data_IF_766569356044
#
_entry.id   IF_766569356044
#
_cell.length_a   1.000
_cell.length_b   1.000
_cell.length_c   1.000
_cell.angle_alpha   90.00
_cell.angle_beta   90.00
_cell.angle_gamma   90.00
#
_symmetry.space_group_name_H-M   'P 1'
#
loop_
_entity.id
_entity.type
_entity.pdbx_description
1 polymer ?
#
# COMPACT_ATOMS: atom_id res chain seq x y z
N UNK A 1 -47.29 27.79 -53.21
CA UNK A 1 -46.15 29.08 -52.97
C UNK A 1 -46.63 29.68 -51.61
N UNK A 2 -48.43 29.52 -51.37
CA UNK A 2 -48.86 30.91 -50.04
C UNK A 2 -48.28 30.46 -49.23
N UNK A 3 -48.43 28.94 -48.90
CA UNK A 3 -48.66 28.01 -47.71
C UNK A 3 -47.27 27.94 -47.14
N UNK A 4 -46.32 27.50 -47.99
CA UNK A 4 -44.80 27.57 -47.39
C UNK A 4 -44.42 28.84 -46.90
N UNK A 5 -44.66 29.93 -47.75
CA UNK A 5 -44.51 31.28 -46.89
C UNK A 5 -45.03 31.64 -45.27
N UNK A 6 -46.42 30.78 -45.16
CA UNK A 6 -47.42 31.02 -44.07
C UNK A 6 -46.33 30.46 -43.16
N UNK A 7 -46.03 29.09 -43.50
CA UNK A 7 -45.03 28.30 -42.76
C UNK A 7 -43.72 28.70 -42.10
N UNK A 8 -43.21 29.66 -42.93
CA UNK A 8 -42.05 29.93 -42.68
C UNK A 8 -41.98 31.26 -41.82
N UNK A 9 -43.19 31.68 -41.85
CA UNK A 9 -43.43 32.91 -41.09
C UNK A 9 -43.71 32.45 -39.45
N UNK A 10 -44.38 31.39 -39.68
CA UNK A 10 -45.09 30.56 -38.39
C UNK A 10 -44.15 30.26 -37.35
N UNK A 11 -43.09 29.59 -38.12
CA UNK A 11 -42.03 29.06 -37.56
C UNK A 11 -40.91 30.26 -37.22
N UNK A 12 -40.66 31.65 -37.61
CA UNK A 12 -40.12 32.80 -37.36
C UNK A 12 -40.45 32.98 -36.36
N UNK A 13 -41.92 33.52 -35.93
CA UNK A 13 -42.30 34.21 -35.29
C UNK A 13 -42.25 33.13 -33.67
N UNK A 14 -42.35 31.97 -33.82
CA UNK A 14 -42.23 31.17 -32.79
C UNK A 14 -41.11 31.04 -32.09
N UNK A 15 -39.95 31.18 -33.41
CA UNK A 15 -38.37 31.31 -32.89
C UNK A 15 -37.93 32.86 -32.19
N UNK A 16 -38.75 33.89 -32.83
CA UNK A 16 -38.43 34.99 -32.04
C UNK A 16 -39.73 35.40 -30.67
N UNK A 17 -40.55 34.50 -30.49
CA UNK A 17 -41.52 34.40 -29.10
C UNK A 17 -40.59 33.51 -28.27
N UNK A 18 -40.06 32.58 -28.11
CA UNK A 18 -38.80 31.54 -27.70
C UNK A 18 -37.66 32.28 -27.34
N UNK A 19 -37.00 33.01 -28.36
CA UNK A 19 -35.78 33.95 -27.89
C UNK A 19 -35.80 34.81 -26.94
N UNK A 20 -37.74 35.43 -26.88
CA UNK A 20 -37.76 36.73 -26.01
C UNK A 20 -38.14 36.14 -24.62
N UNK A 21 -38.71 35.20 -24.55
CA UNK A 21 -38.82 34.14 -23.40
C UNK A 21 -37.39 33.68 -22.75
N UNK A 22 -36.70 33.16 -23.86
CA UNK A 22 -35.27 33.06 -23.14
C UNK A 22 -34.70 33.79 -22.26
N UNK A 23 -35.02 35.21 -23.06
CA UNK A 23 -34.50 36.80 -22.82
C UNK A 23 -34.89 36.97 -21.08
N UNK A 24 -36.35 37.19 -21.24
CA UNK A 24 -37.03 37.24 -19.83
C UNK A 24 -36.48 36.65 -18.81
N UNK A 25 -36.51 35.19 -18.99
CA UNK A 25 -35.75 34.35 -18.11
C UNK A 25 -34.73 34.29 -17.22
N UNK A 26 -33.80 34.45 -18.46
CA UNK A 26 -32.19 35.46 -18.54
C UNK A 26 -32.34 36.83 -17.35
N UNK A 27 -33.31 37.75 -17.84
CA UNK A 27 -32.86 39.06 -17.46
C UNK A 27 -34.15 38.71 -15.61
N UNK A 28 -34.51 37.64 -15.49
CA UNK A 28 -35.19 37.55 -14.18
C UNK A 28 -34.00 36.89 -13.01
N UNK A 29 -33.03 35.80 -13.61
CA UNK A 29 -32.34 35.35 -12.72
C UNK A 29 -31.02 36.01 -12.76
N UNK A 30 -31.05 37.57 -13.45
CA UNK A 30 -29.51 38.02 -13.40
C UNK A 30 -30.22 39.52 -12.34
N UNK A 31 -31.77 39.55 -12.19
CA UNK A 31 -31.97 40.59 -11.38
C UNK A 31 -31.67 39.93 -10.04
N UNK A 32 -30.18 40.19 -9.52
CA UNK A 32 -30.40 39.55 -8.07
C UNK A 32 -30.82 40.37 -7.39
N UNK A 33 -31.25 39.77 -6.61
CA UNK A 33 -32.22 40.50 -5.07
C UNK A 33 -31.61 41.29 -4.24
N UNK A 34 -31.44 42.65 -4.38
CA UNK A 34 -30.51 43.25 -3.77
C UNK A 34 -30.75 43.60 -1.98
N UNK A 35 -29.43 43.00 -1.52
CA UNK A 35 -29.64 43.14 -0.20
C UNK A 35 -28.51 43.81 0.21
N UNK A 36 -28.81 44.90 1.24
CA UNK A 36 -28.15 45.25 2.07
C UNK A 36 -27.00 46.32 1.74
N UNK A 37 -27.65 47.39 0.91
CA UNK A 37 -26.38 48.80 0.51
C UNK A 37 -26.14 49.37 2.08
N UNK A 38 -26.60 48.97 3.40
CA UNK A 38 -26.03 49.60 4.13
C UNK A 38 -24.44 48.95 5.23
N UNK A 39 -24.74 47.65 5.18
CA UNK A 39 -23.72 46.79 5.65
C UNK A 39 -22.19 46.37 5.11
N UNK A 40 -22.04 47.36 4.01
CA UNK A 40 -21.19 47.34 2.62
C UNK A 40 -19.31 47.42 3.66
N UNK A 41 -19.43 48.85 4.50
CA UNK A 41 -17.95 48.92 4.89
C UNK A 41 -17.25 48.12 5.86
N UNK A 42 -18.63 47.75 6.45
CA UNK A 42 -17.97 46.85 8.03
C UNK A 42 -17.69 45.72 7.20
N UNK A 43 -18.95 44.72 6.60
CA UNK A 43 -18.75 43.63 5.86
C UNK A 43 -17.36 43.40 5.28
N UNK A 44 -16.49 44.27 4.53
CA UNK A 44 -15.57 44.51 3.36
C UNK A 44 -14.44 44.27 4.23
N UNK A 45 -14.41 45.22 5.53
CA UNK A 45 -13.83 44.77 6.33
C UNK A 45 -13.16 43.80 7.24
N UNK A 46 -14.02 43.27 7.76
CA UNK A 46 -14.16 41.94 8.75
C UNK A 46 -13.28 41.23 7.46
N UNK A 47 -13.92 40.89 6.77
CA UNK A 47 -13.69 40.00 5.43
C UNK A 47 -12.00 40.01 4.81
N UNK A 48 -11.81 41.22 4.67
CA UNK A 48 -10.08 41.34 4.30
C UNK A 48 -9.43 41.10 5.64
N UNK A 49 -9.96 41.37 6.46
CA UNK A 49 -9.22 40.72 7.88
C UNK A 49 -9.03 39.54 7.97
N UNK A 50 -10.14 38.59 8.30
CA UNK A 50 -10.47 37.00 7.91
C UNK A 50 -9.50 36.69 6.69
N UNK A 51 -9.28 37.23 5.44
CA UNK A 51 -8.98 36.21 4.57
C UNK A 51 -7.37 37.19 5.20
N UNK A 52 -6.57 38.07 5.39
CA UNK A 52 -5.45 38.16 5.46
C UNK A 52 -4.83 37.30 6.94
N UNK A 53 -5.78 37.05 7.99
CA UNK A 53 -5.25 35.95 8.97
C UNK A 53 -5.28 34.31 8.19
N UNK A 54 -6.62 34.28 7.16
CA UNK A 54 -6.30 32.97 6.53
C UNK A 54 -4.92 32.68 5.52
N UNK A 55 -4.45 33.81 4.97
CA UNK A 55 -3.40 33.94 4.06
C UNK A 55 -1.94 34.06 5.05
N UNK A 56 -2.02 34.53 6.38
CA UNK A 56 -0.92 34.24 7.39
C UNK A 56 -0.95 32.72 8.20
N UNK A 57 -2.09 32.26 7.81
CA UNK A 57 -1.83 30.50 8.59
C UNK A 57 -1.72 29.86 7.37
N UNK A 58 -1.89 30.03 5.72
CA UNK A 58 -1.95 29.05 5.08
C UNK A 58 -0.02 29.11 4.99
N UNK A 59 0.79 30.53 4.93
CA UNK A 59 1.89 30.75 5.18
C UNK A 59 2.82 29.89 6.32
N UNK A 60 2.65 29.71 7.49
CA UNK A 60 2.56 29.20 8.61
C UNK A 60 2.46 27.79 8.40
N UNK A 61 1.56 27.20 7.74
CA UNK A 61 1.36 25.94 7.49
C UNK A 61 2.49 25.53 6.40
N UNK A 62 2.71 26.10 5.20
CA UNK A 62 3.44 25.59 4.01
C UNK A 62 5.02 25.76 4.90
N UNK A 63 5.31 26.40 5.64
CA UNK A 63 6.83 26.19 6.07
C UNK A 63 6.76 25.43 7.07
N UNK A 64 5.64 24.77 8.00
CA UNK A 64 5.52 23.63 8.74
C UNK A 64 5.81 22.24 7.68
N UNK A 65 4.61 22.05 6.70
CA UNK A 65 5.04 21.38 5.57
C UNK A 65 6.20 20.93 5.39
N UNK A 66 7.41 22.35 5.12
CA UNK A 66 8.52 22.18 4.51
C UNK A 66 9.14 21.63 5.17
N UNK A 67 9.37 22.05 6.83
CA UNK A 67 10.23 21.15 7.85
C UNK A 67 9.70 19.89 8.62
N UNK A 68 8.63 19.44 7.89
CA UNK A 68 7.89 18.31 8.07
C UNK A 68 9.11 17.26 6.90
N UNK A 69 8.68 17.60 5.48
CA UNK A 69 9.23 17.00 4.51
C UNK A 69 10.75 16.81 4.80
N UNK A 70 11.47 17.66 5.14
CA UNK A 70 12.58 17.69 5.41
C UNK A 70 13.16 16.73 6.55
N UNK A 71 12.00 16.67 7.53
CA UNK A 71 12.29 15.60 8.79
C UNK A 71 12.29 14.15 8.19
N UNK A 72 11.00 14.02 7.61
CA UNK A 72 10.87 12.84 6.66
C UNK A 72 11.70 12.26 6.11
N UNK A 73 12.48 12.61 5.07
CA UNK A 73 13.57 12.60 4.46
C UNK A 73 15.08 12.06 5.28
N UNK A 74 14.93 12.67 6.28
CA UNK A 74 16.53 12.98 7.24
C UNK A 74 16.19 11.59 8.19
N UNK A 75 14.91 11.07 8.29
CA UNK A 75 14.67 10.14 9.01
C UNK A 75 15.20 8.44 8.99
N UNK A 76 15.95 7.82 9.93
CA UNK A 76 16.92 6.77 9.17
C UNK A 76 15.54 5.57 9.74
N UNK A 77 14.37 5.57 10.43
CA UNK A 77 14.02 4.38 10.76
C UNK A 77 12.72 4.48 9.77
N UNK A 78 12.44 5.10 8.76
CA UNK A 78 11.85 4.89 7.49
C UNK A 78 12.68 4.19 6.46
N UNK A 79 11.71 3.49 5.83
CA UNK A 79 12.35 2.83 4.74
C UNK A 79 12.01 3.87 3.69
N UNK A 80 12.58 3.75 2.83
CA UNK A 80 12.82 4.10 1.61
C UNK A 80 10.89 4.56 0.71
N UNK A 81 10.46 3.76 0.27
CA UNK A 81 9.01 3.86 0.03
C UNK A 81 7.97 4.32 1.02
N UNK A 82 8.15 4.42 2.44
CA UNK A 82 7.35 4.62 3.00
C UNK A 82 7.96 6.45 3.42
N UNK A 83 9.11 6.90 3.19
CA UNK A 83 9.58 8.28 3.33
C UNK A 83 9.14 8.96 1.75
N UNK A 84 9.05 7.95 0.56
CA UNK A 84 8.55 8.72 -0.58
C UNK A 84 7.45 8.98 -0.74
N UNK A 85 6.31 8.07 -0.13
CA UNK A 85 4.86 8.73 0.54
C UNK A 85 4.61 9.23 1.16
N UNK A 86 4.94 8.93 2.28
CA UNK A 86 5.06 10.60 3.42
C UNK A 86 5.01 12.02 2.76
N UNK A 87 6.14 11.86 1.85
CA UNK A 87 6.89 13.58 1.16
C UNK A 87 5.85 13.72 0.12
N UNK A 88 5.45 12.67 -0.46
CA UNK A 88 4.36 13.53 -1.58
C UNK A 88 3.25 13.39 -1.27
N UNK A 89 2.95 13.02 0.66
CA UNK A 89 1.01 13.65 0.94
C UNK A 89 1.45 14.62 1.21
N UNK A 90 2.74 15.20 1.89
CA UNK A 90 2.88 16.25 2.73
C UNK A 90 2.76 17.57 1.12
N UNK A 91 3.77 17.02 -0.01
CA UNK A 91 3.98 17.85 -1.04
C UNK A 91 2.24 17.99 -1.48
N UNK A 92 1.12 17.23 -1.98
CA UNK A 92 0.04 17.08 -2.09
C UNK A 92 -0.86 18.09 -1.46
N UNK A 93 -0.65 17.75 0.10
CA UNK A 93 -1.05 19.00 0.99
C UNK A 93 -0.75 20.17 0.51
N UNK A 94 0.54 20.59 0.27
CA UNK A 94 0.94 22.25 0.15
C UNK A 94 0.72 22.20 -1.29
N UNK A 95 0.21 21.85 -2.24
CA UNK A 95 -0.42 21.67 -3.81
C UNK A 95 -1.60 22.86 -3.52
N UNK A 96 -2.25 21.70 -2.93
CA UNK A 96 -4.13 22.30 -2.46
C UNK A 96 -3.70 23.45 -1.91
N UNK A 97 -2.82 23.56 -0.63
CA UNK A 97 -3.15 24.88 -0.11
C UNK A 97 -2.84 26.48 -1.10
N UNK A 98 -2.13 25.83 -2.11
CA UNK A 98 -1.27 26.85 -2.61
C UNK A 98 -2.69 27.23 -4.13
N UNK A 99 -3.52 26.01 -5.05
CA UNK A 99 -4.55 26.05 -5.85
C UNK A 99 -5.27 26.77 -4.88
N UNK A 100 -5.72 26.54 -3.84
CA UNK A 100 -6.48 27.17 -3.17
C UNK A 100 -6.71 28.67 -2.87
N UNK A 101 -5.27 29.62 -2.43
CA UNK A 101 -4.62 30.56 -2.53
C UNK A 101 -5.02 31.31 -3.70
N UNK A 102 -4.68 30.72 -4.85
CA UNK A 102 -4.45 30.90 -6.58
C UNK A 102 -5.97 31.44 -7.47
N UNK A 103 -6.64 30.13 -6.61
CA UNK A 103 -8.78 30.57 -6.55
C UNK A 103 -8.73 31.93 -6.08
N UNK A 104 -8.49 32.22 -4.76
CA UNK A 104 -8.84 33.53 -4.13
C UNK A 104 -8.18 34.82 -5.62
N UNK A 105 -7.43 34.78 -6.01
CA UNK A 105 -7.26 35.68 -6.73
C UNK A 105 -7.36 35.66 -8.06
N UNK A 106 -7.71 34.49 -8.70
CA UNK A 106 -8.39 34.61 -9.71
C UNK A 106 -9.62 35.18 -9.80
N UNK A 107 -10.54 34.84 -8.63
CA UNK A 107 -12.03 35.50 -8.19
C UNK A 107 -11.57 37.16 -7.89
N UNK A 108 -11.00 37.46 -7.43
CA UNK A 108 -10.55 39.12 -7.46
C UNK A 108 -9.98 39.47 -8.48
N UNK A 109 -9.14 39.05 -9.24
CA UNK A 109 -8.47 39.45 -10.77
C UNK A 109 -10.24 39.40 -11.91
N UNK A 110 -10.96 38.50 -11.75
CA UNK A 110 -12.15 38.68 -12.64
C UNK A 110 -13.51 39.78 -12.22
N UNK A 111 -13.23 40.02 -10.87
CA UNK A 111 -13.82 41.07 -10.46
C UNK A 111 -13.53 42.11 -10.94
N UNK A 112 -12.00 42.57 -11.01
CA UNK A 112 -11.55 44.05 -11.61
C UNK A 112 -11.58 43.77 -12.31
N UNK A 113 -11.57 42.83 -13.55
CA UNK A 113 -12.06 42.58 -14.79
C UNK A 113 -13.26 43.59 -15.44
N UNK A 114 -13.80 42.59 -14.40
CA UNK A 114 -15.70 43.04 -14.47
C UNK A 114 -15.82 44.36 -14.59
N UNK A 115 -15.12 45.21 -13.47
CA UNK A 115 -15.35 46.32 -13.39
C UNK A 115 -14.89 47.25 -13.59
N UNK A 116 -13.86 47.10 -14.60
CA UNK A 116 -12.69 47.80 -15.34
C UNK A 116 -13.49 48.00 -16.92
N UNK A 117 -13.87 47.13 -17.17
CA UNK A 117 -14.57 46.78 -18.74
C UNK A 117 -15.97 47.78 -19.13
N UNK A 118 -15.64 48.48 -20.09
CA UNK A 118 -16.74 48.88 -20.76
C UNK A 118 -18.20 47.91 -21.06
N UNK A 119 -19.15 48.78 -20.24
CA UNK A 119 -20.53 47.68 -19.81
C UNK A 119 -21.37 47.92 -20.47
N UNK A 120 -21.16 49.11 -21.66
CA UNK A 120 -21.80 49.30 -23.05
C UNK A 120 -21.36 48.69 -24.22
N UNK A 121 -20.21 47.98 -24.19
CA UNK A 121 -20.05 47.10 -25.01
C UNK A 121 -20.14 45.82 -25.07
N UNK A 122 -21.20 45.10 -25.72
CA UNK A 122 -21.07 43.80 -25.47
C UNK A 122 -20.95 42.86 -25.67
N UNK A 123 -19.49 43.23 -26.93
CA UNK A 123 -18.49 42.53 -26.89
C UNK A 123 -17.56 42.13 -26.05
N UNK A 124 -17.34 43.60 -25.52
CA UNK A 124 -16.16 43.33 -24.27
C UNK A 124 -16.61 42.61 -23.28
N UNK A 125 -18.29 42.63 -22.47
CA UNK A 125 -18.63 41.74 -21.89
C UNK A 125 -18.94 40.80 -22.40
N UNK A 126 -18.84 40.09 -23.26
CA UNK A 126 -19.24 38.56 -23.92
C UNK A 126 -17.42 37.86 -24.03
N UNK A 127 -16.74 38.88 -23.98
CA UNK A 127 -15.11 38.40 -23.87
C UNK A 127 -14.75 38.24 -23.03
N UNK A 128 -15.03 38.95 -21.88
CA UNK A 128 -14.80 38.49 -20.20
C UNK A 128 -15.45 38.15 -19.72
N UNK A 129 -16.90 37.69 -20.23
CA UNK A 129 -17.50 36.37 -19.92
C UNK A 129 -16.63 35.01 -20.14
N UNK A 130 -16.60 35.14 -21.64
CA UNK A 130 -15.50 33.67 -21.91
C UNK A 130 -14.35 33.69 -21.04
N UNK A 131 -13.74 34.59 -20.85
CA UNK A 131 -12.45 34.51 -20.56
C UNK A 131 -12.69 33.78 -19.19
N UNK A 132 -13.85 34.50 -18.53
CA UNK A 132 -13.95 33.41 -17.12
C UNK A 132 -14.46 32.20 -16.89
N UNK A 133 -15.40 31.24 -18.33
CA UNK A 133 -15.74 30.53 -18.13
C UNK A 133 -14.67 29.57 -18.99
N UNK A 134 -13.67 30.20 -19.62
CA UNK A 134 -12.44 29.22 -19.89
C UNK A 134 -11.59 28.83 -18.47
N UNK A 135 -11.13 29.77 -17.71
CA UNK A 135 -10.46 30.09 -16.57
C UNK A 135 -11.05 29.09 -15.48
N UNK A 136 -12.64 28.58 -15.15
CA UNK A 136 -13.30 27.75 -14.64
C UNK A 136 -13.34 26.59 -15.31
N UNK A 137 -13.60 26.13 -16.35
CA UNK A 137 -13.11 24.96 -17.12
C UNK A 137 -11.48 24.21 -16.79
N UNK A 138 -10.58 24.91 -16.86
CA UNK A 138 -9.41 24.94 -16.20
C UNK A 138 -9.20 24.33 -14.88
N UNK A 139 -10.01 25.79 -14.44
CA UNK A 139 -9.98 24.82 -12.78
C UNK A 139 -10.61 23.50 -12.18
N UNK A 140 -11.91 23.35 -12.97
CA UNK A 140 -12.52 22.36 -12.98
C UNK A 140 -11.74 21.05 -13.20
N UNK A 141 -11.01 20.99 -14.46
CA UNK A 141 -10.04 19.77 -15.05
C UNK A 141 -9.29 19.76 -14.00
N UNK A 142 -8.53 20.72 -13.47
CA UNK A 142 -7.69 20.49 -12.29
C UNK A 142 -7.76 19.82 -11.26
N UNK A 143 -8.96 20.65 -10.56
CA UNK A 143 -9.50 19.88 -9.60
C UNK A 143 -9.76 18.41 -9.78
N UNK A 144 -10.16 17.91 -10.70
CA UNK A 144 -10.38 16.80 -11.52
C UNK A 144 -9.28 15.75 -10.86
N UNK A 145 -7.95 16.44 -11.98
CA UNK A 145 -6.88 15.82 -12.12
C UNK A 145 -6.29 15.51 -10.74
N UNK A 146 -6.63 16.62 -9.63
CA UNK A 146 -5.80 16.83 -8.12
C UNK A 146 -6.90 14.92 -7.43
N UNK A 147 -8.52 15.35 -7.23
CA UNK A 147 -8.75 14.72 -6.84
C UNK A 147 -8.50 12.77 -7.12
N UNK A 148 -8.60 12.60 -8.79
CA UNK A 148 -7.65 11.33 -9.21
C UNK A 148 -6.26 10.85 -8.50
N UNK A 149 -5.42 11.84 -8.41
CA UNK A 149 -4.03 11.46 -8.05
C UNK A 149 -4.15 11.15 -6.30
N UNK A 150 -5.31 12.04 -5.37
CA UNK A 150 -5.78 11.93 -4.17
C UNK A 150 -6.07 10.56 -3.99
N UNK A 151 -6.95 10.08 -4.95
CA UNK A 151 -8.02 8.74 -4.75
C UNK A 151 -6.87 7.50 -5.06
N UNK A 152 -5.67 7.80 -5.81
CA UNK A 152 -4.55 7.05 -6.08
C UNK A 152 -3.69 6.65 -5.22
N UNK A 153 -3.54 8.03 -4.16
CA UNK A 153 -2.61 7.92 -3.54
C UNK A 153 -3.45 7.09 -1.91
N UNK A 154 -5.15 6.83 -1.61
CA UNK A 154 -5.68 6.66 -0.55
C UNK A 154 -5.26 4.93 -1.14
N UNK A 155 -5.56 4.82 -2.02
CA UNK A 155 -5.87 3.24 -2.47
C UNK A 155 -4.19 2.53 -2.29
N UNK A 156 -3.39 3.19 -2.96
CA UNK A 156 -2.17 2.56 -1.82
C UNK A 156 -1.86 2.68 -0.82
N UNK A 157 -2.38 3.56 -0.29
CA UNK A 157 -2.30 3.29 1.45
C UNK A 157 -3.14 2.12 2.21
N UNK A 158 -4.44 2.16 1.53
CA UNK A 158 -5.18 0.82 1.72
C UNK A 158 -4.85 -0.72 1.42
N UNK A 159 -4.05 -0.89 0.02
CA UNK A 159 -3.35 -1.83 -0.34
C UNK A 159 -2.38 -2.30 0.87
N UNK A 160 -1.10 -1.16 1.23
CA UNK A 160 -0.23 -1.34 2.46
C UNK A 160 -0.65 -1.62 3.67
N UNK A 161 -1.93 -1.41 4.09
CA UNK A 161 -2.48 -1.66 5.42
C UNK A 161 -3.17 -3.27 5.34
N UNK A 162 -3.49 -3.16 4.14
CA UNK A 162 -4.32 -4.75 3.75
C UNK A 162 -2.77 -5.82 4.22
N UNK A 163 -1.61 -5.85 3.05
CA UNK A 163 -0.56 -6.36 2.94
C UNK A 163 -0.06 -6.80 4.54
N UNK A 164 0.04 -5.80 5.57
CA UNK A 164 0.04 -5.48 6.56
C UNK A 164 -0.79 -6.36 7.66
N UNK A 165 -2.16 -6.21 7.59
CA UNK A 165 -3.41 -7.12 8.09
C UNK A 165 -3.10 -8.77 7.39
N UNK A 166 -2.61 -9.22 6.49
CA UNK A 166 -2.84 -10.54 5.62
C UNK A 166 -1.65 -10.95 6.03
N UNK A 167 -0.08 -10.17 6.58
CA UNK A 167 0.87 -11.00 7.22
C UNK A 167 0.51 -11.32 8.99
N UNK A 168 -0.39 -10.17 8.92
CA UNK A 168 -0.28 -10.52 10.93
C UNK A 168 -1.37 -11.61 10.91
N UNK A 169 -1.98 -11.77 10.33
CA UNK A 169 -3.30 -13.44 10.07
C UNK A 169 -2.31 -14.50 9.73
N UNK A 170 -1.31 -14.41 8.44
CA UNK A 170 -0.30 -15.10 8.44
C UNK A 170 0.51 -15.95 9.77
N UNK A 171 1.09 -14.79 10.52
CA UNK A 171 1.64 -15.02 11.72
C UNK A 171 0.48 -16.01 12.61
N UNK A 172 -0.65 -15.17 13.03
CA UNK A 172 -1.62 -16.14 13.78
C UNK A 172 -1.54 -17.15 13.91
N UNK A 173 -1.82 -17.74 12.23
CA UNK A 173 -2.02 -19.16 11.68
C UNK A 173 -0.78 -19.89 12.17
N UNK A 174 0.47 -19.39 11.96
CA UNK A 174 1.62 -19.94 12.51
C UNK A 174 1.68 -20.24 14.24
N UNK A 175 1.38 -19.24 14.99
CA UNK A 175 1.21 -19.36 16.46
C UNK A 175 -0.11 -20.74 16.53
N UNK A 176 -1.11 -20.76 15.46
CA UNK A 176 -1.98 -21.73 16.13
C UNK A 176 -1.03 -23.26 16.02
N UNK A 177 -0.57 -22.76 14.70
CA UNK A 177 0.26 -24.35 14.41
C UNK A 177 1.18 -25.30 15.25
N UNK A 178 1.60 -23.85 15.70
CA UNK A 178 2.66 -23.97 16.41
C UNK A 178 2.42 -24.35 18.02
N UNK A 179 1.27 -24.03 18.31
CA UNK A 179 0.50 -24.36 19.74
C UNK A 179 -0.02 -26.05 19.36
N UNK A 180 -0.65 -26.46 18.27
CA UNK A 180 -0.99 -27.54 18.34
C UNK A 180 0.00 -28.94 18.07
N UNK A 181 1.02 -27.99 17.31
CA UNK A 181 2.33 -29.38 17.01
C UNK A 181 2.93 -29.63 18.77
N UNK A 182 3.09 -28.41 19.87
CA UNK A 182 3.53 -28.44 21.22
C UNK A 182 2.71 -29.30 21.82
N UNK A 183 1.30 -29.14 21.75
CA UNK A 183 -0.33 -29.97 22.26
C UNK A 183 0.14 -31.51 21.53
N UNK A 184 0.56 -31.48 20.60
CA UNK A 184 0.89 -33.05 20.11
C UNK A 184 2.35 -33.45 20.33
N UNK A 185 3.37 -33.12 20.79
CA UNK A 185 4.47 -33.10 20.82
C UNK A 185 4.32 -33.45 22.51
N UNK A 186 3.65 -32.77 23.42
CA UNK A 186 3.24 -32.84 25.10
C UNK A 186 2.32 -34.08 24.97
N UNK A 187 1.18 -34.30 24.11
CA UNK A 187 0.55 -35.96 24.30
C UNK A 187 1.61 -37.28 24.28
N UNK A 188 2.50 -36.97 23.03
CA UNK A 188 3.55 -37.95 22.22
C UNK A 188 4.25 -37.84 23.66
N UNK A 189 4.53 -37.38 24.40
CA UNK A 189 5.61 -37.36 25.53
C UNK A 189 4.86 -37.93 26.61
N UNK A 190 3.57 -37.70 26.98
CA UNK A 190 2.90 -38.62 27.82
C UNK A 190 2.45 -40.15 27.77
N UNK A 191 2.27 -39.94 26.65
CA UNK A 191 2.19 -41.54 26.03
C UNK A 191 3.72 -42.56 26.01
N UNK A 192 4.43 -41.85 25.75
CA UNK A 192 5.95 -42.49 25.93
C UNK A 192 6.56 -42.69 27.03
N UNK A 193 6.28 -42.20 28.27
CA UNK A 193 6.85 -42.01 29.41
C UNK A 193 5.80 -42.64 30.55
N UNK A 194 4.80 -43.14 29.56
CA UNK A 194 4.08 -44.34 29.99
C UNK A 194 4.05 -45.84 29.80
N UNK A 195 4.53 -45.28 28.36
CA UNK A 195 4.55 -47.06 27.76
C UNK A 195 6.11 -47.38 27.62
N UNK A 196 7.18 -46.82 28.13
CA UNK A 196 8.52 -47.02 27.46
C UNK A 196 9.45 -48.29 28.47
N UNK A 197 8.32 -48.51 29.68
CA UNK A 197 8.93 -49.62 30.00
C UNK A 197 8.12 -51.06 30.82
N UNK A 198 6.49 -50.49 30.33
CA UNK A 198 5.67 -51.79 30.76
C UNK A 198 5.37 -53.00 29.71
N UNK A 199 5.91 -52.49 28.59
CA UNK A 199 5.68 -53.49 27.22
C UNK A 199 6.61 -54.32 27.31
N UNK A 200 7.55 -54.37 28.04
CA UNK A 200 8.76 -55.46 28.63
C UNK A 200 8.47 -56.36 29.30
N UNK A 201 7.42 -56.32 30.07
CA UNK A 201 7.36 -56.97 31.55
C UNK A 201 6.35 -58.37 31.07
N UNK A 202 5.60 -58.16 30.11
CA UNK A 202 4.65 -59.40 30.01
C UNK A 202 5.02 -59.93 28.38
N UNK A 203 6.04 -59.96 28.14
CA UNK A 203 6.92 -61.07 27.10
C UNK A 203 7.57 -61.96 27.59
N UNK A 204 7.36 -62.90 27.81
CA UNK A 204 8.03 -64.00 28.25
C UNK A 204 8.62 -64.76 27.39
N UNK A 205 9.97 -63.90 27.04
CA UNK A 205 11.06 -64.90 26.41
C UNK A 205 11.87 -63.65 25.39
N UNK A 206 12.31 -62.42 26.16
CA UNK A 206 13.45 -61.65 25.54
C UNK A 206 14.64 -61.89 26.05
N UNK A 207 15.55 -62.16 24.82
CA UNK A 207 17.00 -62.53 25.64
C UNK A 207 17.73 -60.78 25.44
N UNK A 208 18.35 -60.70 26.96
CA UNK A 208 18.55 -59.29 26.87
C UNK A 208 20.56 -59.41 26.24
N UNK A 209 20.56 -58.80 24.96
CA UNK A 209 21.87 -58.81 24.87
C UNK A 209 22.84 -57.71 25.44
N UNK A 210 23.79 -57.97 25.70
CA UNK A 210 24.72 -56.79 26.42
C UNK A 210 25.69 -56.37 25.53
N UNK A 211 25.64 -55.45 25.28
CA UNK A 211 26.40 -54.59 24.58
C UNK A 211 27.90 -54.62 25.41
N UNK A 212 28.79 -55.38 24.98
CA UNK A 212 30.14 -55.01 25.83
C UNK A 212 31.16 -53.63 24.67
N UNK A 213 31.17 -52.93 25.39
CA UNK A 213 32.39 -52.44 24.51
C UNK A 213 33.81 -52.24 25.10
N UNK A 214 34.11 -53.12 24.66
CA UNK A 214 35.98 -53.30 24.63
C UNK A 214 36.67 -52.36 24.00
N UNK A 215 37.19 -51.22 24.92
CA UNK A 215 38.38 -50.56 23.99
C UNK A 215 39.18 -50.67 24.13
N UNK A 216 40.00 -51.43 23.09
CA UNK A 216 41.66 -51.98 23.03
C UNK A 216 42.45 -51.13 24.06
N UNK A 217 42.55 -50.78 25.17
CA UNK A 217 43.90 -50.11 25.64
C UNK A 217 44.79 -51.19 25.64
N UNK A 218 46.38 -50.55 24.20
CA UNK A 218 47.41 -51.13 24.66
C UNK A 218 48.24 -50.01 23.82
N UNK A 219 49.16 -49.74 24.08
CA UNK A 219 50.60 -49.25 23.75
C UNK A 219 51.17 -48.96 22.82
N UNK A 220 51.18 -47.39 22.58
CA UNK A 220 52.53 -47.02 21.81
C UNK A 220 53.64 -47.54 21.49
N UNK A 221 54.34 -47.26 20.79
CA UNK A 221 54.57 -46.35 19.36
C UNK A 221 54.82 -46.59 17.94
N UNK A 222 54.28 -45.83 16.80
CA UNK A 222 55.47 -46.14 15.75
C UNK A 222 54.77 -44.94 15.11
N UNK A 223 55.71 -44.49 14.13
CA UNK A 223 56.22 -42.98 13.59
C UNK A 223 55.45 -43.06 12.58
N UNK A 224 54.99 -41.66 12.26
CA UNK A 224 55.37 -41.15 10.59
C UNK A 224 54.23 -41.46 9.65
N UNK A 225 53.44 -40.63 9.05
CA UNK A 225 53.10 -40.54 7.15
C UNK A 225 52.22 -41.29 6.67
N UNK A 226 51.44 -40.11 5.87
CA UNK A 226 50.77 -40.46 4.79
C UNK A 226 49.35 -41.51 4.71
N UNK A 227 48.00 -40.64 5.00
CA UNK A 227 46.82 -40.77 3.95
C UNK A 227 46.37 -42.38 4.30
N UNK A 228 45.38 -42.24 4.45
CA UNK A 228 44.11 -42.08 3.65
C UNK A 228 43.03 -42.62 4.38
N UNK A 229 41.93 -42.20 4.27
CA UNK A 229 40.10 -42.30 4.46
C UNK A 229 39.97 -43.90 4.09
N UNK A 230 39.87 -44.98 5.13
CA UNK A 230 39.02 -46.01 4.72
C UNK A 230 38.21 -45.66 6.17
N UNK A 231 36.83 -46.03 5.50
CA UNK A 231 35.75 -45.97 6.90
C UNK A 231 35.83 -47.42 7.14
N UNK A 232 36.50 -46.90 9.13
CA UNK A 232 36.06 -48.39 9.23
C UNK A 232 34.52 -48.51 9.60
N UNK A 233 34.49 -48.74 8.89
CA UNK A 233 32.85 -49.27 8.76
C UNK A 233 32.68 -50.35 9.76
N UNK A 234 32.88 -50.56 11.16
CA UNK A 234 32.38 -51.52 12.08
C UNK A 234 31.41 -52.74 11.18
N UNK A 235 31.86 -54.20 11.03
CA UNK A 235 31.71 -55.49 10.38
C UNK A 235 30.90 -55.78 11.94
N UNK A 236 29.20 -55.51 11.71
CA UNK A 236 28.16 -55.74 12.45
C UNK A 236 27.86 -57.56 12.42
N UNK A 237 28.53 -58.76 12.99
CA UNK A 237 28.94 -59.70 12.81
C UNK A 237 26.88 -60.86 13.22
N UNK A 238 26.43 -61.10 12.31
CA UNK A 238 24.92 -62.12 12.71
C UNK A 238 25.38 -63.55 13.33
N UNK A 239 25.44 -63.54 14.31
CA UNK A 239 25.67 -65.58 14.66
C UNK A 239 24.24 -66.12 14.90
N UNK A 240 23.61 -67.00 14.23
CA UNK A 240 22.58 -67.59 14.43
C UNK A 240 22.50 -69.15 14.96
N UNK A 241 22.37 -68.90 16.17
CA UNK A 241 22.30 -70.02 17.53
C UNK A 241 21.83 -71.64 16.80
N UNK A 242 21.35 -71.52 16.07
CA UNK A 242 21.03 -73.27 15.66
C UNK A 242 21.70 -73.48 14.23
N UNK A 243 22.89 -72.82 13.63
CA UNK A 243 24.19 -73.56 12.59
C UNK A 243 25.10 -73.03 12.75
N UNK A 244 25.62 -72.29 13.49
CA UNK A 244 26.95 -72.00 13.70
C UNK A 244 27.68 -71.37 11.76
N UNK A 245 26.61 -71.03 10.92
CA UNK A 245 27.11 -70.42 9.81
C UNK A 245 26.92 -68.86 9.76
N UNK A 246 28.37 -68.10 9.26
CA UNK A 246 28.65 -67.31 9.35
C UNK A 246 28.15 -66.22 8.53
N UNK A 247 27.22 -65.68 8.33
CA UNK A 247 26.24 -64.83 7.33
C UNK A 247 26.81 -63.29 7.34
N UNK A 248 27.87 -63.03 6.96
CA UNK A 248 28.34 -61.52 6.26
C UNK A 248 27.25 -60.57 5.77
N UNK A 249 26.58 -60.12 6.19
CA UNK A 249 25.77 -59.29 5.61
C UNK A 249 26.18 -57.82 5.39
N UNK A 250 26.94 -57.19 4.47
CA UNK A 250 26.84 -55.94 4.31
C UNK A 250 25.81 -55.15 4.50
N UNK A 251 25.43 -53.89 5.51
CA UNK A 251 24.46 -53.21 5.97
C UNK A 251 24.30 -52.60 4.31
N UNK A 252 23.39 -52.43 3.60
CA UNK A 252 22.62 -52.28 2.66
C UNK A 252 21.90 -50.26 3.03
N UNK A 253 23.07 -49.71 2.78
CA UNK A 253 23.10 -48.12 2.57
C UNK A 253 21.08 -47.66 2.25
N UNK A 254 20.84 -47.10 3.02
CA UNK A 254 19.48 -46.54 2.67
C UNK A 254 19.14 -45.36 3.66
N UNK A 255 20.25 -44.88 3.43
CA UNK A 255 19.64 -42.83 3.95
C UNK A 255 20.88 -42.23 3.21
N UNK A 256 21.05 -42.19 1.93
CA UNK A 256 21.77 -41.14 1.33
C UNK A 256 21.06 -40.31 0.38
N UNK A 257 19.98 -39.36 0.43
CA UNK A 257 20.07 -39.06 -0.76
C UNK A 257 20.70 -38.66 -1.98
N UNK A 258 20.42 -38.97 -2.97
CA UNK A 258 21.56 -38.75 -4.30
C UNK A 258 21.57 -37.15 -4.82
N UNK A 259 22.44 -36.25 -4.59
CA UNK A 259 21.70 -35.26 -4.74
C UNK A 259 21.96 -35.30 -6.67
N UNK A 260 21.40 -34.92 -6.98
CA UNK A 260 21.74 -34.89 -9.05
C UNK A 260 22.25 -33.63 -9.32
N UNK A 261 23.45 -33.82 -9.99
CA UNK A 261 24.06 -32.62 -9.76
C UNK A 261 23.90 -31.67 -11.22
N UNK A 262 22.57 -32.15 -11.49
CA UNK A 262 22.11 -31.34 -12.93
C UNK A 262 20.97 -29.80 -12.44
N UNK A 263 20.74 -30.11 -11.15
CA UNK A 263 20.09 -29.27 -10.49
C UNK A 263 20.83 -27.96 -9.93
N UNK A 264 21.75 -28.06 -9.78
CA UNK A 264 22.12 -27.23 -9.35
C UNK A 264 22.91 -25.78 -10.85
N UNK A 265 21.78 -24.53 -11.39
CA UNK A 265 22.08 -23.97 -11.77
C UNK A 265 22.29 -22.77 -11.36
N UNK A 266 23.32 -22.44 -10.56
CA UNK A 266 23.87 -20.94 -10.06
C UNK A 266 23.38 -20.34 -11.07
N UNK A 267 22.49 -19.28 -10.60
CA UNK A 267 22.14 -17.39 -11.16
C UNK A 267 23.30 -17.17 -10.83
N UNK A 268 23.96 -17.14 -12.21
CA UNK A 268 24.89 -15.52 -11.95
C UNK A 268 23.96 -14.45 -12.51
#
# INVERSE_FOLDING_TARGET
MWGLLALLCLGLAVAALHRDQVAQQAIRLHRGRGTALAQGPRWVAENCRRLSGLLKQKRAAVRRLAVAVAATERDRSLSDPEKLFQVHTLEIFQKELNESEKSVYQAVAGLQRALQGDYRDVVNMKESSRQRLEALREAAIKEEQEYVELMAAEKHQQEALKIVQDQNKTLSVLDEILEDVRRAADRLEEEIEEHAFDNNRQIKGVNVEAVLRVEDEDGVPRNMSRREVEDDLGLSMLIDSQNNQYVLTKPRDSTMPRADHHFIQVCS
#
